data_IF_498411790956
#
_entry.id   IF_498411790956
#
_cell.length_a   1.000
_cell.length_b   1.000
_cell.length_c   1.000
_cell.angle_alpha   90.00
_cell.angle_beta   90.00
_cell.angle_gamma   90.00
#
_symmetry.space_group_name_H-M   'P 1'
#
loop_
_entity.id
_entity.type
_entity.pdbx_description
1 polymer ?
2 non-polymer ?
3 non-polymer ?
4 non-polymer ?
5 non-polymer ?
6 water ?
#
# COMPACT_ATOMS: atom_id res chain seq x y z
N UNK A 22 18.64 -1.29 22.14
CA UNK A 22 17.85 -0.30 21.41
C UNK A 22 16.66 -0.94 20.70
N UNK A 23 16.78 -2.23 20.39
CA UNK A 23 15.76 -2.95 19.63
C UNK A 23 14.67 -3.56 20.51
N UNK A 24 15.06 -4.26 21.56
CA UNK A 24 14.08 -4.75 22.53
C UNK A 24 13.42 -3.55 23.20
N UNK A 25 14.19 -2.47 23.38
CA UNK A 25 13.67 -1.25 23.99
C UNK A 25 12.53 -0.71 23.14
N UNK A 26 12.77 -0.60 21.84
CA UNK A 26 11.72 -0.23 20.89
C UNK A 26 10.55 -1.22 20.95
N UNK A 27 10.84 -2.50 21.04
CA UNK A 27 9.80 -3.53 21.13
C UNK A 27 9.06 -3.44 22.46
N UNK A 28 9.83 -3.31 23.53
CA UNK A 28 9.26 -3.15 24.87
C UNK A 28 8.31 -1.97 24.90
N UNK A 29 8.80 -0.81 24.45
CA UNK A 29 8.00 0.41 24.41
C UNK A 29 6.78 0.30 23.50
N UNK A 30 6.93 -0.35 22.36
CA UNK A 30 5.84 -0.50 21.41
C UNK A 30 4.77 -1.40 22.05
N UNK A 31 5.22 -2.51 22.61
CA UNK A 31 4.29 -3.51 23.17
C UNK A 31 3.56 -2.98 24.39
N UNK A 32 4.18 -2.06 25.12
CA UNK A 32 3.58 -1.54 26.36
C UNK A 32 2.65 -0.34 26.14
N UNK A 33 2.67 0.24 24.94
CA UNK A 33 1.90 1.47 24.69
C UNK A 33 0.41 1.22 24.50
N UNK A 34 -0.40 2.20 24.88
CA UNK A 34 -1.82 2.21 24.55
C UNK A 34 -1.96 2.48 23.06
N UNK A 35 -2.85 1.77 22.41
CA UNK A 35 -3.08 1.99 20.98
C UNK A 35 -4.32 2.84 20.83
N UNK A 36 -4.16 4.09 20.41
CA UNK A 36 -5.32 4.99 20.34
C UNK A 36 -6.31 4.52 19.29
N UNK A 37 -7.56 4.98 19.41
CA UNK A 37 -8.60 4.65 18.46
C UNK A 37 -8.24 5.07 17.03
N UNK A 38 -8.91 4.45 16.06
CA UNK A 38 -8.76 4.83 14.65
C UNK A 38 -9.12 6.30 14.46
N UNK A 39 -10.17 6.76 15.15
CA UNK A 39 -10.59 8.16 15.09
C UNK A 39 -9.50 9.09 15.60
N UNK A 40 -8.97 8.82 16.78
CA UNK A 40 -7.89 9.64 17.33
C UNK A 40 -6.70 9.73 16.36
N UNK A 41 -6.38 8.62 15.70
CA UNK A 41 -5.20 8.55 14.86
C UNK A 41 -5.40 9.05 13.43
N UNK A 42 -6.64 9.38 13.08
CA UNK A 42 -7.02 9.97 11.78
C UNK A 42 -6.81 9.00 10.62
N UNK A 43 -6.79 7.73 10.95
CA UNK A 43 -6.36 6.70 10.04
C UNK A 43 -7.44 6.34 9.00
N UNK A 44 -8.68 6.73 9.29
CA UNK A 44 -9.77 6.52 8.34
C UNK A 44 -9.88 7.60 7.27
N UNK A 45 -9.08 8.67 7.38
CA UNK A 45 -9.17 9.79 6.43
C UNK A 45 -8.35 9.54 5.15
N UNK A 46 -8.95 9.80 4.00
CA UNK A 46 -8.20 9.70 2.77
C UNK A 46 -7.05 10.73 2.73
N UNK A 47 -7.24 11.86 3.41
CA UNK A 47 -6.30 12.97 3.36
C UNK A 47 -5.20 12.84 4.41
N UNK A 48 -5.09 11.66 5.00
CA UNK A 48 -4.11 11.37 6.06
C UNK A 48 -2.67 11.67 5.64
N UNK A 49 -1.88 12.17 6.58
CA UNK A 49 -0.48 12.45 6.33
C UNK A 49 0.31 12.00 7.52
N UNK A 50 1.55 11.57 7.27
CA UNK A 50 2.39 11.02 8.34
C UNK A 50 3.51 11.94 8.79
N UNK A 51 3.63 13.13 8.19
CA UNK A 51 4.79 13.99 8.41
C UNK A 51 5.01 14.31 9.89
N UNK A 52 3.92 14.44 10.62
CA UNK A 52 3.97 14.85 12.02
C UNK A 52 4.11 13.67 12.99
N UNK A 53 4.23 12.45 12.46
CA UNK A 53 4.31 11.24 13.29
C UNK A 53 5.71 10.69 13.44
N UNK A 54 6.03 10.22 14.64
CA UNK A 54 7.27 9.47 14.87
C UNK A 54 7.11 8.04 14.38
N UNK A 55 8.23 7.32 14.28
CA UNK A 55 8.19 5.92 13.87
C UNK A 55 7.29 5.13 14.81
N UNK A 56 7.47 5.36 16.11
CA UNK A 56 6.63 4.72 17.13
C UNK A 56 5.16 4.95 16.81
N UNK A 57 4.81 6.20 16.50
CA UNK A 57 3.42 6.53 16.21
C UNK A 57 2.92 5.78 14.98
N UNK A 58 3.75 5.63 13.95
CA UNK A 58 3.31 4.90 12.76
C UNK A 58 3.13 3.41 13.08
N UNK A 59 3.97 2.88 13.97
CA UNK A 59 3.81 1.51 14.44
C UNK A 59 2.47 1.31 15.15
N UNK A 60 2.10 2.28 15.99
CA UNK A 60 0.80 2.25 16.68
C UNK A 60 -0.39 2.31 15.71
N UNK A 61 -0.29 3.19 14.71
CA UNK A 61 -1.31 3.26 13.68
C UNK A 61 -1.41 1.91 12.97
N UNK A 62 -0.27 1.25 12.75
CA UNK A 62 -0.31 -0.05 12.05
C UNK A 62 -1.06 -1.11 12.89
N UNK A 63 -0.78 -1.18 14.19
CA UNK A 63 -1.54 -2.05 15.09
C UNK A 63 -3.03 -1.76 14.98
N UNK A 64 -3.39 -0.49 15.08
CA UNK A 64 -4.79 -0.10 15.01
C UNK A 64 -5.44 -0.60 13.71
N UNK A 65 -4.72 -0.51 12.60
CA UNK A 65 -5.22 -1.00 11.32
C UNK A 65 -5.55 -2.49 11.37
N UNK A 66 -4.60 -3.30 11.86
CA UNK A 66 -4.87 -4.73 12.05
C UNK A 66 -6.08 -5.00 12.94
N UNK A 67 -6.15 -4.32 14.09
CA UNK A 67 -7.20 -4.63 15.06
C UNK A 67 -8.58 -4.25 14.54
N UNK A 68 -8.69 -3.05 13.96
CA UNK A 68 -10.00 -2.58 13.51
C UNK A 68 -10.48 -3.19 12.22
N UNK A 69 -9.61 -3.94 11.54
CA UNK A 69 -10.05 -4.75 10.44
C UNK A 69 -10.38 -6.16 10.94
N UNK A 70 -10.36 -6.32 12.27
CA UNK A 70 -10.70 -7.58 12.94
C UNK A 70 -9.70 -8.71 12.68
N UNK A 71 -8.48 -8.34 12.27
CA UNK A 71 -7.45 -9.33 11.96
C UNK A 71 -6.80 -9.95 13.20
N UNK A 72 -6.59 -9.14 14.23
CA UNK A 72 -6.02 -9.63 15.48
C UNK A 72 -6.97 -10.66 16.11
N UNK A 73 -8.26 -10.37 16.06
CA UNK A 73 -9.29 -11.22 16.62
C UNK A 73 -9.45 -12.51 15.82
N UNK A 74 -9.76 -12.37 14.54
CA UNK A 74 -10.11 -13.50 13.69
C UNK A 74 -8.97 -14.49 13.48
N UNK A 75 -7.74 -14.04 13.67
CA UNK A 75 -6.57 -14.88 13.38
C UNK A 75 -5.65 -15.07 14.57
N UNK A 76 -6.20 -14.76 15.75
CA UNK A 76 -5.55 -15.05 17.03
C UNK A 76 -4.11 -14.59 17.12
N UNK A 77 -3.85 -13.35 16.70
CA UNK A 77 -2.51 -12.81 16.74
C UNK A 77 -2.16 -12.39 18.16
N UNK A 78 -1.00 -12.83 18.63
CA UNK A 78 -0.48 -12.39 19.92
C UNK A 78 0.13 -11.01 19.77
N UNK A 79 -0.07 -10.15 20.77
CA UNK A 79 0.30 -8.75 20.68
C UNK A 79 1.80 -8.57 20.40
N UNK A 80 2.63 -9.26 21.15
CA UNK A 80 4.08 -9.13 20.98
C UNK A 80 4.57 -9.64 19.63
N UNK A 81 3.87 -10.62 19.06
CA UNK A 81 4.25 -11.14 17.74
C UNK A 81 3.96 -10.09 16.65
N UNK A 82 2.78 -9.48 16.70
CA UNK A 82 2.40 -8.43 15.75
C UNK A 82 3.33 -7.21 15.89
N UNK A 83 3.60 -6.80 17.12
CA UNK A 83 4.57 -5.72 17.36
C UNK A 83 5.93 -6.00 16.75
N UNK A 84 6.44 -7.20 17.01
CA UNK A 84 7.75 -7.57 16.48
C UNK A 84 7.72 -7.59 14.94
N UNK A 85 6.64 -8.13 14.37
CA UNK A 85 6.48 -8.17 12.92
C UNK A 85 6.49 -6.77 12.30
N UNK A 86 5.77 -5.84 12.93
CA UNK A 86 5.70 -4.48 12.42
C UNK A 86 7.08 -3.84 12.48
N UNK A 87 7.78 -4.03 13.59
CA UNK A 87 9.15 -3.52 13.71
C UNK A 87 10.13 -4.12 12.71
N UNK A 88 10.00 -5.43 12.44
CA UNK A 88 10.85 -6.09 11.44
C UNK A 88 10.61 -5.51 10.04
N UNK A 89 9.35 -5.29 9.72
CA UNK A 89 9.00 -4.73 8.43
C UNK A 89 9.59 -3.33 8.30
N UNK A 90 9.32 -2.49 9.29
CA UNK A 90 9.84 -1.12 9.30
C UNK A 90 11.35 -1.11 9.12
N UNK A 91 12.03 -1.96 9.85
CA UNK A 91 13.49 -1.99 9.79
C UNK A 91 14.04 -2.43 8.44
N UNK A 92 13.27 -3.22 7.70
CA UNK A 92 13.73 -3.70 6.41
C UNK A 92 13.43 -2.78 5.21
N UNK A 93 13.00 -1.54 5.50
CA UNK A 93 13.03 -0.48 4.50
C UNK A 93 14.28 0.37 4.70
N UNK A 94 14.74 1.05 3.66
CA UNK A 94 15.97 1.83 3.77
C UNK A 94 15.67 3.34 3.95
N UNK A 95 16.09 3.86 5.10
CA UNK A 95 15.87 5.28 5.46
C UNK A 95 16.49 6.25 4.46
N UNK A 96 17.65 5.89 3.94
CA UNK A 96 18.41 6.72 2.98
C UNK A 96 17.76 6.83 1.61
N UNK A 97 16.69 6.08 1.37
CA UNK A 97 16.00 6.14 0.10
C UNK A 97 14.85 7.15 0.25
N UNK A 98 14.86 8.19 -0.58
CA UNK A 98 14.01 9.39 -0.35
C UNK A 98 12.51 9.10 -0.30
N UNK A 99 12.03 8.32 -1.26
CA UNK A 99 10.59 8.03 -1.33
C UNK A 99 10.25 6.58 -1.02
N UNK A 100 10.95 5.63 -1.65
CA UNK A 100 10.64 4.22 -1.44
C UNK A 100 11.22 3.71 -0.11
N UNK A 101 10.56 4.09 0.98
CA UNK A 101 10.99 3.73 2.33
C UNK A 101 9.78 3.32 3.17
N UNK A 102 9.98 3.13 4.47
CA UNK A 102 8.88 2.70 5.34
C UNK A 102 7.65 3.63 5.33
N UNK A 103 7.87 4.95 5.27
CA UNK A 103 6.73 5.89 5.26
C UNK A 103 5.85 5.71 4.03
N UNK A 104 6.46 5.38 2.90
CA UNK A 104 5.70 5.04 1.71
C UNK A 104 4.83 3.80 1.92
N UNK A 105 5.41 2.73 2.46
CA UNK A 105 4.67 1.48 2.72
C UNK A 105 3.55 1.72 3.73
N UNK A 106 3.90 2.43 4.79
CA UNK A 106 2.94 2.79 5.83
C UNK A 106 1.77 3.57 5.25
N UNK A 107 2.08 4.56 4.41
CA UNK A 107 1.06 5.34 3.73
C UNK A 107 0.21 4.51 2.77
N UNK A 108 0.85 3.56 2.09
CA UNK A 108 0.13 2.65 1.19
C UNK A 108 -0.88 1.81 1.98
N UNK A 109 -0.47 1.30 3.13
CA UNK A 109 -1.38 0.53 3.98
C UNK A 109 -2.50 1.37 4.58
N UNK A 110 -2.20 2.63 4.90
CA UNK A 110 -3.23 3.48 5.50
C UNK A 110 -4.29 3.71 4.44
N UNK A 111 -3.86 3.93 3.20
CA UNK A 111 -4.78 4.12 2.12
C UNK A 111 -5.61 2.85 1.92
N UNK A 112 -4.97 1.69 2.03
CA UNK A 112 -5.72 0.42 1.96
C UNK A 112 -6.79 0.39 3.06
N UNK A 113 -6.39 0.74 4.27
CA UNK A 113 -7.31 0.74 5.41
C UNK A 113 -8.48 1.69 5.14
N UNK A 114 -8.15 2.89 4.66
CA UNK A 114 -9.17 3.90 4.40
C UNK A 114 -10.15 3.47 3.30
N UNK A 115 -9.62 2.85 2.23
CA UNK A 115 -10.50 2.36 1.16
C UNK A 115 -11.40 1.24 1.66
N UNK A 116 -10.87 0.39 2.53
CA UNK A 116 -11.65 -0.69 3.11
C UNK A 116 -12.76 -0.17 4.02
N UNK A 117 -12.40 0.79 4.86
CA UNK A 117 -13.33 1.35 5.84
C UNK A 117 -14.20 2.45 5.23
N UNK A 118 -13.65 3.65 5.09
CA UNK A 118 -14.38 4.79 4.53
C UNK A 118 -14.82 4.53 3.11
N UNK A 119 -14.02 3.78 2.36
CA UNK A 119 -14.37 3.47 0.99
C UNK A 119 -15.31 2.29 0.86
N UNK A 120 -15.65 1.68 1.99
CA UNK A 120 -16.62 0.56 2.01
C UNK A 120 -16.24 -0.58 1.07
N UNK A 121 -14.94 -0.81 0.90
CA UNK A 121 -14.46 -1.93 0.11
C UNK A 121 -14.49 -3.21 0.98
N UNK A 122 -14.30 -3.04 2.29
CA UNK A 122 -14.24 -4.16 3.23
C UNK A 122 -15.34 -5.24 3.07
N UNK A 123 -16.55 -4.79 2.77
CA UNK A 123 -17.71 -5.69 2.69
C UNK A 123 -17.69 -6.56 1.45
N UNK A 124 -16.90 -6.14 0.46
CA UNK A 124 -16.80 -6.87 -0.80
C UNK A 124 -15.77 -8.00 -0.74
N UNK A 125 -15.04 -8.11 0.35
CA UNK A 125 -13.88 -9.02 0.40
C UNK A 125 -13.96 -10.03 1.55
N UNK A 126 -13.19 -11.11 1.45
CA UNK A 126 -13.11 -12.07 2.56
C UNK A 126 -12.11 -11.60 3.59
N UNK A 127 -12.20 -12.16 4.79
CA UNK A 127 -11.25 -11.87 5.83
C UNK A 127 -9.81 -12.18 5.39
N UNK A 128 -9.62 -13.31 4.74
CA UNK A 128 -8.28 -13.69 4.26
C UNK A 128 -7.76 -12.72 3.21
N UNK A 129 -8.65 -12.25 2.34
CA UNK A 129 -8.27 -11.25 1.33
C UNK A 129 -7.82 -9.94 1.98
N UNK A 130 -8.53 -9.52 3.02
CA UNK A 130 -8.21 -8.28 3.73
C UNK A 130 -6.88 -8.39 4.49
N UNK A 131 -6.66 -9.56 5.11
CA UNK A 131 -5.43 -9.87 5.80
C UNK A 131 -4.24 -9.78 4.84
N UNK A 132 -4.40 -10.39 3.67
CA UNK A 132 -3.34 -10.46 2.67
C UNK A 132 -2.98 -9.08 2.11
N UNK A 133 -4.02 -8.29 1.81
CA UNK A 133 -3.88 -6.95 1.27
C UNK A 133 -3.15 -5.99 2.20
N UNK A 134 -3.50 -6.03 3.49
CA UNK A 134 -2.82 -5.17 4.46
C UNK A 134 -1.35 -5.56 4.60
N UNK A 135 -1.09 -6.86 4.68
CA UNK A 135 0.30 -7.32 4.76
C UNK A 135 1.08 -6.93 3.48
N UNK A 136 0.50 -7.23 2.32
CA UNK A 136 1.06 -6.82 1.01
C UNK A 136 1.36 -5.32 0.96
N UNK A 137 0.37 -4.51 1.28
CA UNK A 137 0.55 -3.05 1.25
C UNK A 137 1.78 -2.66 2.04
N UNK A 138 1.91 -3.17 3.26
CA UNK A 138 3.04 -2.85 4.12
C UNK A 138 4.38 -3.42 3.62
N UNK A 139 4.30 -4.54 2.92
CA UNK A 139 5.49 -5.31 2.59
C UNK A 139 5.95 -5.07 1.14
N UNK A 140 5.16 -4.35 0.35
CA UNK A 140 5.30 -4.42 -1.13
C UNK A 140 6.53 -3.76 -1.74
N UNK A 141 7.26 -2.96 -0.96
CA UNK A 141 8.51 -2.36 -1.46
C UNK A 141 9.71 -2.72 -0.57
N UNK A 142 9.59 -3.78 0.22
CA UNK A 142 10.64 -4.12 1.20
C UNK A 142 12.03 -4.17 0.58
N UNK A 143 12.98 -3.52 1.25
CA UNK A 143 14.41 -3.54 0.89
C UNK A 143 14.69 -2.78 -0.41
N UNK A 144 13.76 -1.93 -0.82
CA UNK A 144 13.93 -1.10 -2.03
C UNK A 144 15.16 -0.20 -1.89
N UNK A 145 15.93 -0.04 -2.97
CA UNK A 145 17.15 0.75 -2.91
C UNK A 145 17.11 2.05 -3.72
N UNK A 146 15.92 2.42 -4.21
CA UNK A 146 15.79 3.61 -5.04
C UNK A 146 15.59 3.24 -6.50
N UNK A 147 14.78 4.04 -7.21
CA UNK A 147 14.47 3.75 -8.62
C UNK A 147 15.71 3.72 -9.53
N UNK A 148 16.78 4.42 -9.13
CA UNK A 148 17.99 4.51 -9.92
C UNK A 148 19.03 3.46 -9.57
N UNK A 149 18.68 2.57 -8.64
CA UNK A 149 19.59 1.52 -8.22
C UNK A 149 19.27 0.19 -8.92
N UNK A 150 20.32 -0.54 -9.31
CA UNK A 150 20.17 -1.79 -10.05
C UNK A 150 20.86 -3.00 -9.40
N UNK A 151 21.23 -2.87 -8.13
CA UNK A 151 21.92 -3.95 -7.42
C UNK A 151 21.16 -5.29 -7.43
N UNK A 159 23.10 -7.08 -9.14
CA UNK A 159 21.98 -7.38 -10.04
C UNK A 159 21.89 -8.87 -10.36
N UNK A 160 23.04 -9.46 -10.66
CA UNK A 160 23.11 -10.79 -11.27
C UNK A 160 22.48 -10.79 -12.66
N UNK A 161 22.17 -9.59 -13.16
CA UNK A 161 21.55 -9.37 -14.48
C UNK A 161 20.14 -9.95 -14.62
N UNK A 162 19.69 -10.06 -15.87
CA UNK A 162 18.55 -10.90 -16.27
C UNK A 162 17.17 -10.23 -16.24
N UNK A 163 17.13 -9.00 -16.76
CA UNK A 163 15.89 -8.33 -17.20
C UNK A 163 14.74 -8.22 -16.19
N UNK A 164 13.54 -8.56 -16.64
CA UNK A 164 12.32 -8.31 -15.88
C UNK A 164 11.58 -9.56 -15.43
N UNK A 165 10.29 -9.62 -15.72
CA UNK A 165 9.34 -10.57 -15.11
C UNK A 165 8.99 -10.12 -13.70
N UNK A 166 9.13 -8.81 -13.45
CA UNK A 166 8.86 -8.17 -12.16
C UNK A 166 9.88 -8.58 -11.10
N UNK A 167 11.17 -8.50 -11.44
CA UNK A 167 12.25 -8.97 -10.56
C UNK A 167 12.28 -8.28 -9.19
N UNK A 168 12.04 -6.97 -9.18
CA UNK A 168 12.05 -6.21 -7.93
C UNK A 168 10.90 -6.64 -7.02
N UNK A 169 9.70 -6.78 -7.59
CA UNK A 169 8.53 -7.26 -6.85
C UNK A 169 8.71 -8.68 -6.31
N UNK A 170 9.38 -9.55 -7.07
CA UNK A 170 9.71 -10.87 -6.55
C UNK A 170 10.60 -10.77 -5.32
N UNK A 171 11.58 -9.86 -5.38
CA UNK A 171 12.46 -9.62 -4.24
C UNK A 171 11.67 -9.10 -3.02
N UNK A 172 10.76 -8.14 -3.25
CA UNK A 172 9.94 -7.63 -2.16
C UNK A 172 9.11 -8.76 -1.52
N UNK A 173 8.47 -9.58 -2.35
CA UNK A 173 7.72 -10.71 -1.79
C UNK A 173 8.61 -11.65 -0.98
N UNK A 174 9.79 -11.97 -1.52
CA UNK A 174 10.75 -12.83 -0.84
C UNK A 174 11.12 -12.30 0.54
N UNK A 175 11.33 -10.97 0.62
CA UNK A 175 11.60 -10.32 1.90
C UNK A 175 10.39 -10.41 2.83
N UNK A 176 9.20 -10.21 2.28
CA UNK A 176 7.96 -10.34 3.04
C UNK A 176 7.86 -11.74 3.65
N UNK A 177 8.11 -12.76 2.83
CA UNK A 177 8.00 -14.17 3.22
C UNK A 177 8.98 -14.50 4.35
N UNK A 178 10.22 -14.07 4.18
CA UNK A 178 11.29 -14.28 5.17
C UNK A 178 10.92 -13.70 6.55
N UNK A 179 10.33 -12.51 6.55
CA UNK A 179 9.88 -11.92 7.80
C UNK A 179 8.71 -12.72 8.39
N UNK A 180 7.78 -13.13 7.55
CA UNK A 180 6.65 -13.95 8.03
C UNK A 180 7.07 -15.29 8.62
N UNK A 181 8.25 -15.77 8.22
CA UNK A 181 8.81 -17.04 8.69
C UNK A 181 9.79 -16.87 9.85
N UNK A 182 10.07 -15.62 10.22
CA UNK A 182 11.09 -15.33 11.23
C UNK A 182 10.58 -15.70 12.62
N UNK A 183 11.46 -16.26 13.46
CA UNK A 183 11.09 -16.61 14.83
C UNK A 183 10.54 -15.40 15.56
N UNK A 184 9.38 -15.55 16.21
CA UNK A 184 8.77 -14.48 16.96
C UNK A 184 7.96 -13.49 16.14
N UNK A 185 7.97 -13.64 14.82
CA UNK A 185 7.31 -12.70 13.90
C UNK A 185 6.15 -13.32 13.13
N UNK A 186 5.76 -14.52 13.50
CA UNK A 186 4.79 -15.27 12.69
C UNK A 186 3.33 -14.95 12.95
N UNK A 187 2.89 -13.78 12.47
CA UNK A 187 1.51 -13.32 12.65
C UNK A 187 0.49 -14.18 11.92
N UNK A 188 0.95 -15.06 11.05
CA UNK A 188 0.05 -15.95 10.34
C UNK A 188 0.01 -17.37 10.94
N UNK A 189 0.69 -17.56 12.07
CA UNK A 189 0.76 -18.87 12.70
C UNK A 189 -0.62 -19.42 13.08
N UNK A 190 -1.58 -18.51 13.28
CA UNK A 190 -2.93 -18.88 13.68
C UNK A 190 -3.79 -19.45 12.56
N UNK A 191 -3.35 -19.30 11.31
CA UNK A 191 -4.09 -19.85 10.20
C UNK A 191 -3.77 -21.34 10.05
N UNK A 192 -4.74 -22.11 9.53
CA UNK A 192 -4.50 -23.48 9.10
C UNK A 192 -3.62 -23.46 7.88
N UNK A 193 -2.98 -24.60 7.56
CA UNK A 193 -2.10 -24.66 6.40
C UNK A 193 -2.83 -24.29 5.12
N UNK A 194 -4.10 -24.68 5.00
CA UNK A 194 -4.87 -24.30 3.81
C UNK A 194 -5.13 -22.79 3.74
N UNK A 195 -5.52 -22.20 4.86
CA UNK A 195 -5.67 -20.76 4.92
C UNK A 195 -4.32 -20.07 4.65
N UNK A 196 -3.26 -20.62 5.21
CA UNK A 196 -1.94 -20.02 5.08
C UNK A 196 -1.52 -19.94 3.60
N UNK A 197 -1.68 -21.04 2.88
CA UNK A 197 -1.27 -21.11 1.48
C UNK A 197 -2.09 -20.17 0.60
N UNK A 198 -3.38 -20.13 0.86
CA UNK A 198 -4.30 -19.25 0.16
C UNK A 198 -3.93 -17.78 0.39
N UNK A 199 -3.58 -17.44 1.63
CA UNK A 199 -3.21 -16.05 1.91
C UNK A 199 -1.84 -15.67 1.35
N UNK A 200 -0.85 -16.55 1.48
CA UNK A 200 0.46 -16.32 0.86
C UNK A 200 0.34 -16.01 -0.62
N UNK A 201 -0.53 -16.76 -1.31
CA UNK A 201 -0.78 -16.58 -2.75
C UNK A 201 -1.41 -15.22 -3.07
N UNK A 202 -2.37 -14.81 -2.26
CA UNK A 202 -2.96 -13.48 -2.42
C UNK A 202 -1.89 -12.43 -2.18
N UNK A 203 -1.13 -12.56 -1.08
CA UNK A 203 -0.01 -11.64 -0.81
C UNK A 203 0.98 -11.57 -1.98
N UNK A 204 1.31 -12.73 -2.55
CA UNK A 204 2.28 -12.75 -3.64
C UNK A 204 1.75 -12.01 -4.87
N UNK A 205 0.53 -12.36 -5.32
CA UNK A 205 -0.10 -11.67 -6.45
C UNK A 205 -0.23 -10.16 -6.17
N UNK A 206 -0.59 -9.83 -4.94
CA UNK A 206 -0.81 -8.44 -4.55
C UNK A 206 0.48 -7.63 -4.67
N UNK A 207 1.57 -8.19 -4.17
CA UNK A 207 2.85 -7.52 -4.29
C UNK A 207 3.33 -7.48 -5.75
N UNK A 208 3.19 -8.60 -6.46
CA UNK A 208 3.60 -8.65 -7.87
C UNK A 208 2.83 -7.59 -8.66
N UNK A 209 1.58 -7.35 -8.29
CA UNK A 209 0.73 -6.38 -8.96
C UNK A 209 1.22 -4.94 -8.90
N UNK A 210 2.07 -4.63 -7.92
CA UNK A 210 2.59 -3.26 -7.77
C UNK A 210 3.65 -2.93 -8.81
N UNK A 211 3.99 -3.89 -9.67
CA UNK A 211 4.84 -3.63 -10.82
C UNK A 211 3.99 -2.88 -11.83
N UNK A 212 4.36 -1.64 -12.09
CA UNK A 212 3.54 -0.79 -12.97
C UNK A 212 3.41 -1.41 -14.37
N UNK A 213 4.39 -2.20 -14.80
CA UNK A 213 4.26 -2.94 -16.06
C UNK A 213 3.06 -3.89 -16.04
N UNK A 214 2.87 -4.63 -14.94
CA UNK A 214 1.72 -5.53 -14.85
C UNK A 214 0.41 -4.76 -14.80
N UNK A 215 0.43 -3.61 -14.14
CA UNK A 215 -0.75 -2.75 -14.08
C UNK A 215 -1.20 -2.30 -15.48
N UNK A 216 -0.25 -1.82 -16.25
CA UNK A 216 -0.53 -1.34 -17.60
C UNK A 216 -1.08 -2.48 -18.51
N UNK A 217 -0.58 -3.70 -18.31
CA UNK A 217 -1.01 -4.84 -19.12
C UNK A 217 -2.41 -5.29 -18.76
N UNK A 218 -2.75 -5.19 -17.49
CA UNK A 218 -4.00 -5.75 -17.03
C UNK A 218 -5.11 -4.73 -16.92
N UNK A 219 -4.72 -3.46 -16.93
CA UNK A 219 -5.64 -2.30 -16.94
C UNK A 219 -6.85 -2.45 -17.84
N UNK A 220 -6.58 -2.46 -19.14
CA UNK A 220 -7.61 -2.45 -20.17
C UNK A 220 -8.77 -3.39 -19.90
N UNK A 221 -8.46 -4.62 -19.52
CA UNK A 221 -9.50 -5.59 -19.21
C UNK A 221 -10.42 -5.05 -18.12
N UNK A 222 -9.84 -4.50 -17.06
CA UNK A 222 -10.59 -3.95 -15.94
C UNK A 222 -11.49 -2.80 -16.42
N UNK A 223 -10.94 -1.93 -17.24
CA UNK A 223 -11.68 -0.78 -17.75
C UNK A 223 -12.77 -1.23 -18.72
N UNK A 224 -12.42 -2.19 -19.58
CA UNK A 224 -13.36 -2.80 -20.50
C UNK A 224 -14.57 -3.38 -19.77
N UNK A 225 -14.32 -4.16 -18.73
CA UNK A 225 -15.39 -4.79 -17.94
C UNK A 225 -16.33 -3.77 -17.29
N UNK A 226 -15.77 -2.67 -16.80
CA UNK A 226 -16.57 -1.61 -16.18
C UNK A 226 -17.34 -0.83 -17.24
N UNK A 227 -16.68 -0.62 -18.37
CA UNK A 227 -17.23 0.08 -19.53
C UNK A 227 -18.56 -0.53 -19.99
N UNK A 228 -18.77 -1.82 -19.71
CA UNK A 228 -19.94 -2.54 -20.17
C UNK A 228 -20.83 -3.01 -19.02
N UNK A 229 -20.56 -2.50 -17.82
CA UNK A 229 -21.23 -2.98 -16.62
C UNK A 229 -21.15 -4.49 -16.50
N UNK A 230 -20.03 -5.03 -16.96
CA UNK A 230 -19.77 -6.46 -16.99
C UNK A 230 -19.03 -6.89 -15.73
N UNK A 231 -18.45 -5.91 -15.03
CA UNK A 231 -17.61 -6.20 -13.87
C UNK A 231 -18.36 -6.92 -12.75
N UNK A 232 -17.82 -8.06 -12.32
CA UNK A 232 -18.45 -8.88 -11.29
C UNK A 232 -17.41 -9.49 -10.35
N UNK A 233 -17.50 -9.15 -9.06
CA UNK A 233 -16.52 -9.59 -8.06
C UNK A 233 -16.63 -11.07 -7.69
N UNK A 234 -17.75 -11.68 -8.04
CA UNK A 234 -18.00 -13.09 -7.72
C UNK A 234 -17.12 -14.02 -8.55
N UNK A 235 -16.81 -13.60 -9.78
CA UNK A 235 -15.90 -14.34 -10.62
C UNK A 235 -14.49 -14.22 -10.07
N UNK A 236 -13.89 -15.36 -9.70
CA UNK A 236 -12.54 -15.40 -9.11
C UNK A 236 -11.51 -14.65 -9.93
N UNK A 237 -11.60 -14.76 -11.25
CA UNK A 237 -10.68 -14.07 -12.14
C UNK A 237 -10.75 -12.55 -11.97
N UNK A 238 -11.97 -12.04 -11.80
CA UNK A 238 -12.19 -10.59 -11.66
C UNK A 238 -11.88 -10.10 -10.24
N UNK A 239 -12.09 -10.97 -9.25
CA UNK A 239 -11.71 -10.67 -7.88
C UNK A 239 -10.23 -10.41 -7.83
N UNK A 240 -9.46 -11.31 -8.41
CA UNK A 240 -8.03 -11.19 -8.45
C UNK A 240 -7.57 -9.94 -9.20
N UNK A 241 -8.28 -9.60 -10.29
CA UNK A 241 -7.92 -8.41 -11.07
C UNK A 241 -8.15 -7.17 -10.23
N UNK A 242 -9.26 -7.15 -9.49
CA UNK A 242 -9.63 -6.01 -8.66
C UNK A 242 -8.61 -5.79 -7.54
N UNK A 243 -8.19 -6.88 -6.89
CA UNK A 243 -7.19 -6.79 -5.86
C UNK A 243 -5.90 -6.17 -6.41
N UNK A 244 -5.56 -6.51 -7.64
CA UNK A 244 -4.38 -5.95 -8.29
C UNK A 244 -4.55 -4.46 -8.52
N UNK A 245 -5.70 -4.08 -9.05
CA UNK A 245 -5.98 -2.67 -9.30
C UNK A 245 -6.02 -1.89 -7.97
N UNK A 246 -6.59 -2.50 -6.93
CA UNK A 246 -6.67 -1.87 -5.62
C UNK A 246 -5.28 -1.60 -5.05
N UNK A 247 -4.39 -2.57 -5.21
CA UNK A 247 -3.01 -2.39 -4.76
C UNK A 247 -2.35 -1.20 -5.42
N UNK A 248 -2.46 -1.12 -6.74
CA UNK A 248 -1.89 0.00 -7.46
C UNK A 248 -2.48 1.33 -6.97
N UNK A 249 -3.79 1.34 -6.73
CA UNK A 249 -4.48 2.55 -6.30
C UNK A 249 -3.90 3.09 -5.00
N UNK A 250 -3.69 2.21 -4.03
CA UNK A 250 -3.09 2.58 -2.75
C UNK A 250 -1.62 2.95 -2.92
N UNK A 251 -0.93 2.21 -3.78
CA UNK A 251 0.50 2.42 -4.05
C UNK A 251 0.76 3.84 -4.56
N UNK A 252 -0.16 4.34 -5.38
CA UNK A 252 0.03 5.64 -6.03
C UNK A 252 -0.68 6.76 -5.27
N UNK A 253 -1.23 6.44 -4.12
CA UNK A 253 -2.22 7.30 -3.49
C UNK A 253 -1.70 8.66 -3.01
N UNK A 254 -0.38 8.84 -2.98
CA UNK A 254 0.15 10.18 -2.71
C UNK A 254 -0.36 11.25 -3.69
N UNK A 255 -0.60 10.89 -4.97
CA UNK A 255 -1.05 11.95 -5.89
C UNK A 255 -2.51 12.31 -5.65
N UNK A 256 -3.17 11.67 -4.69
CA UNK A 256 -4.55 12.03 -4.36
C UNK A 256 -4.62 12.96 -3.15
N UNK A 257 -3.48 13.23 -2.52
CA UNK A 257 -3.45 13.97 -1.26
C UNK A 257 -3.76 15.46 -1.44
N UNK A 258 -4.23 16.12 -0.37
CA UNK A 258 -4.34 17.58 -0.39
C UNK A 258 -3.07 18.23 -0.94
N UNK A 259 -3.24 19.29 -1.70
CA UNK A 259 -2.12 19.94 -2.39
C UNK A 259 -0.84 20.19 -1.57
N UNK A 260 -0.95 20.74 -0.34
CA UNK A 260 0.30 20.94 0.43
C UNK A 260 1.04 19.62 0.72
N UNK A 261 0.28 18.54 0.90
CA UNK A 261 0.89 17.21 1.11
C UNK A 261 1.48 16.61 -0.18
N UNK A 262 0.72 16.65 -1.27
CA UNK A 262 1.23 16.15 -2.57
C UNK A 262 2.51 16.87 -3.00
N UNK A 263 2.54 18.19 -2.82
CA UNK A 263 3.73 18.96 -3.14
C UNK A 263 4.96 18.44 -2.43
N UNK A 264 4.77 18.11 -1.15
CA UNK A 264 5.87 17.58 -0.35
C UNK A 264 6.27 16.17 -0.78
N UNK A 265 5.29 15.30 -1.03
CA UNK A 265 5.64 13.93 -1.43
C UNK A 265 6.35 13.98 -2.77
N UNK A 266 5.87 14.84 -3.66
CA UNK A 266 6.50 15.02 -4.96
C UNK A 266 7.96 15.46 -4.82
N UNK A 267 8.27 16.20 -3.75
CA UNK A 267 9.66 16.58 -3.45
C UNK A 267 10.52 15.33 -3.24
N UNK A 268 10.01 14.39 -2.45
CA UNK A 268 10.69 13.12 -2.18
C UNK A 268 10.89 12.31 -3.47
N UNK A 269 9.82 12.20 -4.25
CA UNK A 269 9.89 11.47 -5.51
C UNK A 269 10.96 12.08 -6.42
N UNK A 270 10.93 13.40 -6.56
CA UNK A 270 11.91 14.13 -7.38
C UNK A 270 13.33 13.87 -6.89
N UNK A 271 13.52 13.87 -5.57
CA UNK A 271 14.83 13.60 -4.99
C UNK A 271 15.34 12.19 -5.33
N UNK A 272 14.48 11.19 -5.18
CA UNK A 272 14.87 9.84 -5.53
C UNK A 272 15.06 9.70 -7.05
N UNK A 273 14.18 10.31 -7.84
CA UNK A 273 14.26 10.21 -9.30
C UNK A 273 15.59 10.75 -9.82
N UNK A 274 16.07 11.84 -9.20
CA UNK A 274 17.39 12.40 -9.50
C UNK A 274 18.23 12.48 -8.21
N UNK A 275 18.72 11.31 -7.74
CA UNK A 275 19.31 11.24 -6.40
C UNK A 275 20.53 12.13 -6.15
N UNK A 297 13.92 21.33 -11.73
CA UNK A 297 12.60 21.07 -11.17
C UNK A 297 11.48 21.73 -11.98
N UNK A 298 11.83 22.31 -13.13
CA UNK A 298 10.87 23.03 -13.94
C UNK A 298 10.09 22.12 -14.89
N UNK A 299 10.63 20.95 -15.16
CA UNK A 299 9.92 19.96 -15.98
C UNK A 299 8.96 19.13 -15.12
N UNK A 300 9.09 19.22 -13.81
CA UNK A 300 8.27 18.40 -12.90
C UNK A 300 6.73 18.62 -13.04
N UNK A 301 6.28 19.88 -13.13
CA UNK A 301 4.82 20.04 -13.26
C UNK A 301 4.19 19.28 -14.44
N UNK A 302 4.80 19.34 -15.62
CA UNK A 302 4.22 18.67 -16.79
C UNK A 302 4.40 17.16 -16.70
N UNK A 303 5.47 16.71 -16.05
CA UNK A 303 5.63 15.29 -15.76
C UNK A 303 4.47 14.78 -14.93
N UNK A 304 4.16 15.52 -13.86
CA UNK A 304 3.10 15.10 -12.94
C UNK A 304 1.76 15.07 -13.68
N UNK A 305 1.51 16.04 -14.55
CA UNK A 305 0.26 16.04 -15.30
C UNK A 305 0.19 14.81 -16.19
N UNK A 306 1.31 14.52 -16.86
CA UNK A 306 1.38 13.35 -17.72
C UNK A 306 1.15 12.06 -16.95
N UNK A 307 1.82 11.94 -15.80
CA UNK A 307 1.63 10.80 -14.90
C UNK A 307 0.18 10.62 -14.49
N UNK A 308 -0.45 11.73 -14.10
CA UNK A 308 -1.85 11.69 -13.68
C UNK A 308 -2.76 11.25 -14.82
N UNK A 309 -2.57 11.84 -16.01
CA UNK A 309 -3.37 11.49 -17.17
C UNK A 309 -3.16 10.05 -17.61
N UNK A 310 -1.91 9.65 -17.74
CA UNK A 310 -1.57 8.34 -18.30
C UNK A 310 -1.88 7.16 -17.39
N UNK A 311 -1.68 7.34 -16.09
CA UNK A 311 -1.71 6.22 -15.16
C UNK A 311 -2.80 6.33 -14.08
N UNK A 312 -2.97 7.53 -13.54
CA UNK A 312 -3.78 7.71 -12.33
C UNK A 312 -5.28 7.90 -12.54
N UNK A 313 -5.68 8.88 -13.38
CA UNK A 313 -7.09 9.26 -13.48
C UNK A 313 -8.06 8.12 -13.71
N UNK A 314 -7.80 7.34 -14.76
CA UNK A 314 -8.67 6.24 -15.16
C UNK A 314 -8.79 5.19 -14.06
N UNK A 315 -7.70 4.98 -13.33
CA UNK A 315 -7.70 4.03 -12.22
C UNK A 315 -8.66 4.50 -11.14
N UNK A 316 -8.51 5.74 -10.69
CA UNK A 316 -9.36 6.23 -9.60
C UNK A 316 -10.82 6.36 -10.04
N UNK A 317 -11.05 6.73 -11.30
CA UNK A 317 -12.40 6.72 -11.87
C UNK A 317 -12.98 5.32 -11.83
N UNK A 318 -12.18 4.35 -12.25
CA UNK A 318 -12.62 2.95 -12.19
C UNK A 318 -12.95 2.51 -10.77
N UNK A 319 -12.09 2.87 -9.80
CA UNK A 319 -12.29 2.48 -8.41
C UNK A 319 -13.59 3.09 -7.87
N UNK A 320 -13.82 4.35 -8.21
CA UNK A 320 -15.04 5.03 -7.77
C UNK A 320 -16.31 4.38 -8.34
N UNK A 321 -16.21 3.80 -9.54
CA UNK A 321 -17.29 3.02 -10.13
C UNK A 321 -17.61 1.78 -9.31
N UNK A 322 -16.56 1.07 -8.90
CA UNK A 322 -16.70 -0.12 -8.07
C UNK A 322 -17.29 0.25 -6.71
N UNK A 323 -16.83 1.36 -6.16
CA UNK A 323 -17.40 1.85 -4.92
C UNK A 323 -17.43 3.37 -4.86
N UNK A 324 -18.64 3.90 -4.87
CA UNK A 324 -18.92 5.34 -4.85
C UNK A 324 -18.09 6.08 -3.79
N UNK A 325 -17.87 5.42 -2.65
CA UNK A 325 -17.23 6.03 -1.49
C UNK A 325 -15.71 6.19 -1.61
N UNK A 326 -15.14 5.68 -2.69
CA UNK A 326 -13.73 5.92 -2.95
C UNK A 326 -13.53 7.19 -3.77
N UNK A 327 -14.64 7.87 -4.06
CA UNK A 327 -14.60 9.16 -4.76
C UNK A 327 -13.57 10.19 -4.27
N UNK A 328 -13.34 10.31 -2.94
CA UNK A 328 -12.36 11.31 -2.51
C UNK A 328 -10.95 11.09 -3.06
N UNK A 329 -10.58 9.85 -3.39
CA UNK A 329 -9.29 9.59 -4.03
C UNK A 329 -9.27 10.23 -5.42
N UNK A 330 -10.30 9.97 -6.21
CA UNK A 330 -10.44 10.57 -7.53
C UNK A 330 -10.54 12.09 -7.48
N UNK A 331 -11.29 12.59 -6.49
CA UNK A 331 -11.43 14.03 -6.33
C UNK A 331 -10.06 14.65 -6.05
N UNK A 332 -9.34 14.07 -5.09
CA UNK A 332 -8.02 14.56 -4.76
C UNK A 332 -7.06 14.54 -5.95
N UNK A 333 -7.15 13.48 -6.76
CA UNK A 333 -6.27 13.34 -7.93
C UNK A 333 -6.55 14.42 -8.96
N UNK A 334 -7.83 14.70 -9.20
CA UNK A 334 -8.24 15.76 -10.11
C UNK A 334 -7.78 17.11 -9.61
N UNK A 335 -7.83 17.31 -8.30
CA UNK A 335 -7.42 18.60 -7.72
C UNK A 335 -5.94 18.82 -7.88
N UNK A 336 -5.16 17.76 -7.77
CA UNK A 336 -3.73 17.88 -8.01
C UNK A 336 -3.39 18.10 -9.49
N UNK A 337 -4.17 17.53 -10.40
CA UNK A 337 -3.93 17.80 -11.82
C UNK A 337 -4.06 19.29 -12.12
N UNK A 338 -5.11 19.90 -11.60
CA UNK A 338 -5.31 21.35 -11.77
C UNK A 338 -4.13 22.17 -11.23
N UNK A 339 -3.70 21.87 -10.00
CA UNK A 339 -2.54 22.56 -9.42
C UNK A 339 -1.27 22.39 -10.25
N UNK A 340 -0.96 21.15 -10.66
CA UNK A 340 0.26 20.91 -11.43
C UNK A 340 0.22 21.57 -12.80
N UNK A 341 -0.93 21.45 -13.47
CA UNK A 341 -1.14 22.05 -14.78
C UNK A 341 -0.93 23.56 -14.75
N UNK A 342 -1.47 24.22 -13.73
CA UNK A 342 -1.32 25.66 -13.59
C UNK A 342 0.15 26.04 -13.45
N UNK A 343 0.90 25.23 -12.70
CA UNK A 343 2.33 25.44 -12.60
C UNK A 343 3.04 25.24 -13.94
N UNK A 344 2.62 24.22 -14.69
CA UNK A 344 3.25 23.92 -15.98
C UNK A 344 3.33 25.12 -16.95
N UNK A 345 2.68 26.23 -16.58
CA UNK A 345 2.93 27.53 -17.21
C UNK A 345 3.34 28.59 -16.20
#
# INVERSE_FOLDING_TARGET
>A
MGSSHHHHHHSSGLVPRGSHMEETRELQSLAAAVVPSAQTLKITDFSFSDFELSDLETALCTIRMFTDLNLVQNFQMKHEVLCRWILSVKKNYRKNVAYHNWRHAFNTAQCMFAALKAGKIQNKLTDLEILALLIAALSHDLDHRGVNNSYIQRSEHPLAQLYCHSIMEHHHFDQCLMILNSPGNQILSGLSIEEYKTTLKIIKQAILATDLALYIKRRGEFFELIRKNQFNLEDPHQKELFLAMLMTACDLSAITKPWPIQQRIAELVATEFFDQGDRERKELNIEPTDLMNREKKNKIPSMQVGFIDAICLQLYEALTHVSEDCFPLLDGCRKNRQKWQALAEQQ
#
